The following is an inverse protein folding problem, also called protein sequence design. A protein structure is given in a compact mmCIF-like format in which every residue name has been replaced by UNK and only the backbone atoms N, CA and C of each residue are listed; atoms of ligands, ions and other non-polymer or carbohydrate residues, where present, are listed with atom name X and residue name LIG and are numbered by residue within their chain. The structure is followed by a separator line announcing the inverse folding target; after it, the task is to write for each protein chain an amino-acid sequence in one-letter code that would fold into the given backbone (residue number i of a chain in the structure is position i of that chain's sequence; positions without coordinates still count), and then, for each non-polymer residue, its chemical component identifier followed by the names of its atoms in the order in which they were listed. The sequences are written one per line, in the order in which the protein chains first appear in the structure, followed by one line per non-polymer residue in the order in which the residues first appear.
data_IF_704257607911
#
_entry.id   IF_704257607911
#
_cell.length_a   1.000
_cell.length_b   1.000
_cell.length_c   1.000
_cell.angle_alpha   90.00
_cell.angle_beta   90.00
_cell.angle_gamma   90.00
#
_symmetry.space_group_name_H-M   'P 1'
#
loop_
_entity.id
_entity.type
_entity.pdbx_description
1 polymer ?
#
# COMPACT_ATOMS: atom_id res chain seq x y z
N UNK A 1 -31.60 3.80 7.61
CA UNK A 1 -30.54 3.40 6.23
C UNK A 1 -29.94 1.52 6.84
N UNK A 2 -29.67 0.89 6.25
CA UNK A 2 -29.10 -0.67 5.82
C UNK A 2 -27.51 -0.15 6.53
N UNK A 3 -26.85 -0.27 7.61
CA UNK A 3 -25.76 -0.83 7.84
C UNK A 3 -24.94 -1.11 7.13
N UNK A 4 -23.68 -2.35 7.08
CA UNK A 4 -22.90 -3.06 6.91
C UNK A 4 -22.82 -4.77 7.44
N UNK A 5 -23.52 -4.27 8.50
CA UNK A 5 -23.86 -5.31 9.95
C UNK A 5 -24.77 -6.30 9.11
N UNK A 6 -25.71 -5.23 9.28
CA UNK A 6 -27.22 -6.01 8.61
C UNK A 6 -27.15 -6.34 7.06
N UNK A 7 -26.58 -5.55 6.59
CA UNK A 7 -26.29 -6.22 4.95
C UNK A 7 -25.55 -7.85 5.05
N UNK A 8 -24.26 -7.73 5.82
CA UNK A 8 -23.33 -8.87 6.01
C UNK A 8 -24.77 -10.18 6.67
N UNK A 9 -25.75 -9.96 7.32
CA UNK A 9 -26.56 -11.15 7.54
C UNK A 9 -26.83 -11.71 5.95
N UNK A 10 -27.87 -10.89 5.12
CA UNK A 10 -28.20 -11.27 4.14
C UNK A 10 -27.51 -11.53 2.67
N UNK A 11 -25.99 -11.64 2.76
CA UNK A 11 -25.30 -12.07 2.42
C UNK A 11 -24.81 -13.72 3.04
N UNK A 12 -25.63 -14.00 3.95
CA UNK A 12 -24.94 -15.72 4.56
C UNK A 12 -25.04 -16.73 3.26
N UNK A 13 -26.13 -16.77 2.16
CA UNK A 13 -26.11 -17.69 1.48
C UNK A 13 -25.23 -16.93 0.14
N UNK A 14 -24.16 -16.46 0.44
CA UNK A 14 -23.99 -15.45 -0.89
C UNK A 14 -22.67 -16.56 -1.23
N UNK A 15 -22.98 -17.03 -2.73
CA UNK A 15 -22.02 -17.56 -3.69
C UNK A 15 -21.40 -16.83 -4.79
N UNK A 16 -19.52 -17.13 -4.20
CA UNK A 16 -18.65 -16.74 -5.40
C UNK A 16 -18.88 -17.45 -7.27
N UNK A 17 -19.64 -18.59 -7.14
CA UNK A 17 -19.49 -18.88 -8.54
C UNK A 17 -20.99 -18.67 -8.93
N UNK A 18 -22.17 -18.92 -8.56
CA UNK A 18 -23.41 -18.13 -8.70
C UNK A 18 -23.00 -16.57 -8.88
N UNK A 19 -22.27 -15.91 -8.46
CA UNK A 19 -21.78 -14.52 -8.41
C UNK A 19 -21.70 -14.13 -9.73
N UNK A 20 -20.33 -14.76 -10.11
CA UNK A 20 -19.90 -14.58 -11.50
C UNK A 20 -20.68 -15.01 -12.25
N UNK A 21 -21.64 -16.39 -12.53
CA UNK A 21 -22.75 -16.74 -13.53
C UNK A 21 -24.09 -15.71 -13.52
N UNK A 22 -24.44 -15.00 -12.27
CA UNK A 22 -25.54 -13.85 -12.66
C UNK A 22 -24.72 -12.82 -13.02
N UNK A 23 -23.76 -12.44 -12.79
CA UNK A 23 -23.09 -10.98 -13.36
C UNK A 23 -21.77 -11.30 -14.48
N UNK A 24 -22.19 -11.04 -15.66
CA UNK A 24 -20.98 -11.59 -16.52
C UNK A 24 -19.40 -10.64 -16.74
N UNK A 25 -20.40 -9.05 -15.90
CA UNK A 25 -19.43 -7.95 -16.00
C UNK A 25 -19.02 -8.13 -14.50
N UNK A 26 -19.17 -8.42 -13.99
CA UNK A 26 -18.45 -8.53 -12.27
C UNK A 26 -16.45 -8.81 -12.35
N UNK A 27 -16.16 -8.88 -13.18
CA UNK A 27 -14.49 -9.08 -13.14
C UNK A 27 -14.19 -7.94 -13.39
N UNK A 28 -14.97 -6.39 -14.55
CA UNK A 28 -14.80 -5.05 -15.14
C UNK A 28 -15.03 -4.42 -13.69
N UNK A 29 -16.30 -5.04 -12.99
CA UNK A 29 -16.77 -4.04 -12.29
C UNK A 29 -15.99 -3.60 -10.60
N UNK A 30 -15.23 -5.09 -10.42
CA UNK A 30 -14.51 -5.36 -9.44
C UNK A 30 -13.20 -5.50 -10.01
N UNK A 31 -13.02 -4.78 -10.70
CA UNK A 31 -11.06 -4.56 -10.72
C UNK A 31 -10.96 -3.22 -11.08
N UNK A 32 -9.40 -2.30 -11.17
CA UNK A 32 -8.78 -1.28 -11.35
C UNK A 32 -7.64 -1.44 -11.61
N UNK A 33 -7.28 -0.66 -12.71
CA UNK A 33 -6.14 -0.25 -13.44
C UNK A 33 -5.45 1.53 -12.92
N UNK A 34 -4.40 1.44 -12.32
CA UNK A 34 -4.40 2.29 -12.06
C UNK A 34 -2.72 2.64 -11.36
N UNK A 35 -1.85 3.53 -11.76
CA UNK A 35 -0.59 3.51 -11.00
C UNK A 35 0.78 2.50 -11.87
N UNK A 36 0.00 1.48 -13.23
CA UNK A 36 1.17 0.57 -13.56
C UNK A 36 0.62 -0.76 -12.50
N UNK A 37 -0.53 -0.82 -11.37
CA UNK A 37 -0.71 -1.84 -10.99
C UNK A 37 -2.51 -2.32 -11.29
N UNK A 38 -2.66 -3.24 -11.42
CA UNK A 38 -3.70 -3.92 -11.95
C UNK A 38 -4.17 -4.60 -10.45
N UNK A 39 -5.42 -4.33 -10.13
CA UNK A 39 -5.95 -5.02 -9.16
C UNK A 39 -7.19 -5.74 -9.14
N UNK A 40 -7.21 -7.40 -9.25
CA UNK A 40 -8.85 -7.99 -9.50
C UNK A 40 -8.96 -8.05 -7.59
N UNK A 41 -10.33 -7.50 -7.71
CA UNK A 41 -11.18 -7.48 -6.33
C UNK A 41 -12.41 -8.42 -6.31
N UNK A 42 -12.58 -9.13 -7.44
CA UNK A 42 -13.86 -9.58 -7.87
C UNK A 42 -14.29 -11.16 -7.06
N UNK A 43 -12.87 -11.70 -7.30
CA UNK A 43 -12.89 -13.03 -6.26
C UNK A 43 -13.06 -12.75 -4.66
N UNK A 44 -13.68 -11.51 -4.27
CA UNK A 44 -14.25 -11.67 -2.63
C UNK A 44 -15.52 -11.52 -2.68
N UNK A 45 -15.86 -12.26 -1.87
CA UNK A 45 -17.67 -12.05 -0.98
C UNK A 45 -18.30 -10.72 -0.59
N UNK A 46 -18.06 -10.16 -2.14
CA UNK A 46 -19.09 -8.49 -1.92
C UNK A 46 -20.24 -8.65 -3.57
N UNK A 47 -21.02 -8.14 -3.00
CA UNK A 47 -22.06 -7.28 -4.02
C UNK A 47 -21.29 -5.80 -4.15
N UNK A 48 -22.27 -5.42 -4.68
CA UNK A 48 -22.10 -3.81 -5.21
C UNK A 48 -22.07 -2.75 -4.18
N UNK A 49 -23.71 -3.65 -3.51
CA UNK A 49 -24.42 -3.00 -1.96
C UNK A 49 -22.75 -2.96 -1.17
N UNK A 50 -22.48 -3.89 -0.39
CA UNK A 50 -21.33 -4.06 0.07
C UNK A 50 -19.90 -2.87 -0.04
N UNK A 51 -19.76 -2.83 -1.72
CA UNK A 51 -18.83 -2.02 -1.57
C UNK A 51 -19.03 -0.75 -1.53
N UNK A 52 -20.66 -0.08 -1.73
CA UNK A 52 -21.48 0.85 -1.54
C UNK A 52 -21.59 1.21 0.00
N UNK A 53 -21.75 0.44 1.02
CA UNK A 53 -21.48 0.29 2.59
C UNK A 53 -20.44 0.89 2.99
N UNK A 54 -18.88 -0.09 2.80
CA UNK A 54 -17.81 0.11 2.70
C UNK A 54 -17.15 1.32 2.54
N UNK A 55 -17.86 2.01 0.98
CA UNK A 55 -17.84 3.19 1.20
C UNK A 55 -18.17 4.63 1.99
N UNK A 56 -19.29 4.13 1.94
CA UNK A 56 -20.10 4.70 2.64
C UNK A 56 -19.52 4.74 4.53
N UNK A 57 -19.16 3.80 4.63
CA UNK A 57 -18.01 3.76 6.28
C UNK A 57 -16.85 4.59 6.19
N UNK A 58 -16.07 4.42 5.18
CA UNK A 58 -14.74 4.78 4.95
C UNK A 58 -14.79 6.36 4.94
N UNK A 59 -16.22 6.62 3.85
CA UNK A 59 -16.42 8.11 4.24
C UNK A 59 -16.85 9.05 5.83
N UNK A 60 -17.56 8.46 6.39
CA UNK A 60 -18.30 8.57 7.84
C UNK A 60 -17.15 8.55 9.03
N UNK A 61 -15.53 7.52 8.30
CA UNK A 61 -14.41 7.50 9.79
C UNK A 61 -13.81 8.25 9.28
N UNK A 62 -14.17 9.68 8.41
CA UNK A 62 -13.12 10.40 8.10
C UNK A 62 -11.82 10.46 7.26
N UNK A 63 -11.64 8.99 6.54
CA UNK A 63 -10.11 8.19 6.19
C UNK A 63 -9.85 9.34 5.28
N UNK A 64 -10.42 10.20 4.22
CA UNK A 64 -10.12 10.80 3.50
C UNK A 64 -8.91 12.36 3.66
N UNK A 65 -9.75 12.40 4.84
CA UNK A 65 -8.82 13.69 5.89
C UNK A 65 -7.61 13.26 6.82
N UNK A 66 -7.92 12.30 7.07
CA UNK A 66 -7.01 11.52 7.71
C UNK A 66 -5.43 11.14 6.67
N UNK A 67 -5.98 10.86 5.63
CA UNK A 67 -4.85 10.52 4.13
C UNK A 67 -4.58 12.10 3.99
N UNK A 68 -4.96 12.72 3.55
CA UNK A 68 -4.64 13.91 3.40
C UNK A 68 -3.84 14.64 4.67
N UNK A 69 -4.28 14.45 5.78
CA UNK A 69 -3.58 15.15 6.50
C UNK A 69 -1.94 14.15 6.72
N UNK A 70 -2.09 12.82 6.55
CA UNK A 70 -0.62 11.96 6.32
C UNK A 70 0.37 12.83 5.36
N UNK A 71 -0.32 13.45 4.30
CA UNK A 71 0.87 13.45 3.53
C UNK A 71 1.34 15.25 3.39
N UNK A 72 0.76 16.30 4.21
CA UNK A 72 0.38 17.75 4.10
C UNK A 72 1.70 16.96 5.66
N UNK A 73 1.75 16.28 6.20
CA UNK A 73 2.96 16.36 7.42
C UNK A 73 2.30 16.65 8.57
N UNK A 74 1.30 16.30 8.77
CA UNK A 74 0.13 16.57 10.29
C UNK A 74 1.14 14.80 11.19
N UNK A 75 0.70 15.81 12.37
CA UNK A 75 1.55 14.58 13.58
C UNK A 75 0.83 13.42 13.67
N UNK A 76 0.69 12.62 12.18
CA UNK A 76 -0.02 11.11 12.63
C UNK A 76 1.06 10.21 12.78
N UNK A 77 2.25 10.53 13.29
CA UNK A 77 3.14 9.81 13.66
C UNK A 77 4.73 10.54 13.94
N UNK A 78 5.06 11.02 14.92
CA UNK A 78 5.40 11.95 15.06
C UNK A 78 7.12 12.51 15.89
N UNK A 79 7.53 11.43 15.30
CA UNK A 79 9.57 10.88 15.56
C UNK A 79 10.68 11.39 14.83
N UNK A 80 10.37 11.25 13.49
CA UNK A 80 11.53 10.93 12.85
C UNK A 80 12.13 12.50 11.68
N UNK A 81 13.31 13.29 11.63
CA UNK A 81 13.31 13.96 10.82
C UNK A 81 14.73 13.83 10.24
N UNK A 82 14.59 13.62 9.16
CA UNK A 82 15.67 12.94 8.73
C UNK A 82 16.00 13.70 6.87
N UNK A 83 17.10 14.32 6.37
CA UNK A 83 17.64 14.89 5.49
C UNK A 83 18.34 13.38 4.68
N UNK A 84 17.94 13.89 3.10
CA UNK A 84 18.56 12.87 2.14
C UNK A 84 20.04 13.53 1.40
N UNK A 85 20.60 14.26 1.84
CA UNK A 85 21.99 15.09 1.47
C UNK A 85 22.68 13.44 1.07
N UNK A 86 23.05 12.68 2.26
CA UNK A 86 24.24 11.68 2.24
C UNK A 86 24.20 10.75 0.73
N UNK A 87 22.84 10.22 0.42
CA UNK A 87 22.83 9.39 -0.49
C UNK A 87 23.44 9.71 -2.05
N UNK A 88 23.23 10.93 -2.22
CA UNK A 88 23.80 11.73 -3.52
C UNK A 88 25.16 11.80 -3.29
N UNK A 89 25.78 12.05 -2.30
CA UNK A 89 27.61 12.19 -2.02
C UNK A 89 27.84 10.53 -2.11
N UNK A 90 27.15 9.54 -1.97
CA UNK A 90 27.84 8.45 -2.06
C UNK A 90 28.25 7.99 -3.36
N UNK A 91 26.77 8.07 -4.23
CA UNK A 91 26.85 8.01 -5.49
C UNK A 91 27.93 8.59 -6.54
N UNK A 92 27.69 9.65 -6.17
CA UNK A 92 28.60 10.36 -7.01
C UNK A 92 30.08 10.51 -6.65
N UNK A 93 30.54 9.39 -5.40
CA UNK A 93 32.05 8.83 -4.99
C UNK A 93 32.33 10.09 -4.20
N UNK A 94 31.81 11.23 -4.04
CA UNK A 94 31.99 12.31 -3.38
C UNK A 94 32.33 12.35 -1.74
N UNK A 95 31.77 10.83 -1.00
CA UNK A 95 31.84 10.54 -0.05
C UNK A 95 33.52 9.22 0.34
N UNK A 96 33.84 9.51 0.36
CA UNK A 96 35.29 8.39 0.63
C UNK A 96 35.60 8.29 2.06
N UNK A 97 35.80 7.15 2.30
CA UNK A 97 36.78 5.96 3.12
C UNK A 97 37.83 6.64 3.77
N UNK A 98 38.28 6.23 4.49
CA UNK A 98 39.48 6.65 5.35
C UNK A 98 40.83 7.22 4.33
N UNK A 99 40.64 6.02 3.69
CA UNK A 99 41.66 5.51 2.57
C UNK A 99 41.12 6.54 1.30
N UNK A 100 40.78 7.34 1.55
CA UNK A 100 40.67 7.88 0.38
C UNK A 100 39.53 7.63 -1.04
N UNK A 101 39.73 6.19 -0.70
CA UNK A 101 38.68 4.93 -1.82
C UNK A 101 37.16 5.25 -1.80
N UNK A 102 36.32 5.38 -2.72
CA UNK A 102 35.02 5.40 -2.95
C UNK A 102 34.18 3.99 -1.69
N UNK A 103 33.38 4.66 -1.58
CA UNK A 103 32.67 3.63 -1.04
C UNK A 103 31.63 2.94 -1.77
N UNK A 104 32.23 1.16 -2.19
CA UNK A 104 31.72 0.15 -2.60
C UNK A 104 30.47 -0.49 -2.15
N UNK A 105 30.68 -0.62 -1.08
CA UNK A 105 29.48 -1.57 -0.05
C UNK A 105 29.42 -0.90 1.41
N UNK A 106 27.47 -1.12 1.23
CA UNK A 106 27.29 -0.90 2.41
C UNK A 106 26.52 -1.67 3.09
N UNK A 107 26.92 -2.06 4.57
CA UNK A 107 26.55 -2.72 5.85
C UNK A 107 24.83 -2.30 6.29
N UNK A 108 23.89 -2.64 6.25
CA UNK A 108 22.93 -2.11 7.28
C UNK A 108 23.07 -2.78 8.42
N UNK A 109 23.08 -2.37 9.35
CA UNK A 109 22.89 -3.03 10.39
C UNK A 109 21.54 -2.31 11.69
N UNK A 110 20.52 -3.44 11.55
CA UNK A 110 19.38 -2.84 12.45
C UNK A 110 18.78 -4.63 12.36
N UNK A 111 17.24 -4.63 12.99
CA UNK A 111 16.16 -5.38 13.35
C UNK A 111 15.17 -4.96 13.25
N UNK A 112 14.19 -6.09 12.45
CA UNK A 112 12.67 -5.58 12.91
C UNK A 112 12.44 -4.56 11.22
N UNK A 113 12.16 -3.51 11.54
CA UNK A 113 11.40 -2.39 10.37
C UNK A 113 12.72 -1.96 9.58
N UNK A 114 13.96 -1.77 10.48
CA UNK A 114 15.38 -1.35 10.14
C UNK A 114 15.76 -2.39 9.33
N UNK A 115 15.29 -3.57 9.16
CA UNK A 115 16.22 -4.23 8.60
C UNK A 115 14.99 -4.71 7.33
N UNK A 116 13.70 -5.24 7.66
CA UNK A 116 12.94 -6.38 6.79
C UNK A 116 12.59 -5.24 5.84
N UNK A 117 12.28 -3.89 5.89
CA UNK A 117 11.82 -3.10 4.54
C UNK A 117 13.18 -2.87 3.62
N UNK A 118 14.15 -2.70 4.15
CA UNK A 118 15.58 -2.26 3.47
C UNK A 118 15.67 -3.34 2.54
N UNK A 119 15.64 -4.90 3.58
CA UNK A 119 15.89 -5.96 2.23
C UNK A 119 14.84 -6.46 1.38
N UNK A 120 13.88 -6.50 1.78
CA UNK A 120 12.61 -6.08 0.63
C UNK A 120 13.03 -5.40 -0.83
N UNK A 121 13.38 -3.99 -0.43
CA UNK A 121 13.23 -2.94 -1.44
C UNK A 121 14.83 -3.77 -2.01
N UNK A 122 15.64 -3.72 -1.76
CA UNK A 122 17.26 -4.06 -1.94
C UNK A 122 17.07 -5.49 -3.29
N UNK A 123 16.00 -6.30 -2.07
CA UNK A 123 15.80 -7.69 -3.33
C UNK A 123 15.32 -7.69 -4.11
N UNK A 124 13.93 -6.70 -4.29
CA UNK A 124 12.89 -6.63 -5.32
C UNK A 124 13.39 -6.02 -6.32
N UNK A 125 14.31 -4.99 -6.09
CA UNK A 125 14.84 -3.73 -6.93
C UNK A 125 16.04 -4.67 -7.69
N UNK A 126 17.06 -5.34 -6.97
CA UNK A 126 18.15 -6.19 -7.80
C UNK A 126 18.31 -6.12 -9.38
N UNK A 127 17.25 -6.71 -9.98
CA UNK A 127 17.56 -6.76 -11.55
C UNK A 127 17.38 -5.24 -12.28
N UNK A 128 17.31 -4.42 -11.46
CA UNK A 128 17.07 -2.97 -11.99
C UNK A 128 18.36 -2.36 -11.62
N UNK A 129 19.32 -2.94 -11.41
CA UNK A 129 20.31 -1.94 -10.60
C UNK A 129 21.62 -2.45 -11.74
#
# INVERSE_FOLDING_TARGET
MEGPRAHREKLADFNLRQAFAGDPQRFAEFSLDDCGLFLDYSKNLIDTRTRELLVGLVMEAGLQQAIEGLFDGALVNASENRPGELVGRVHDGLWRGYTEKPITDVVNIGIGGSFLGLQLVSEALLPFA
#
